data_IF_169905500277
#
_entry.id   IF_169905500277
#
_cell.length_a   1.000
_cell.length_b   1.000
_cell.length_c   1.000
_cell.angle_alpha   90.00
_cell.angle_beta   90.00
_cell.angle_gamma   90.00
#
_symmetry.space_group_name_H-M   'P 1'
#
loop_
_entity.id
_entity.type
_entity.pdbx_description
1 polymer ?
#
# COMPACT_ATOMS: atom_id res chain seq x y z
N UNK A 1 -6.22 -13.20 -3.63
CA UNK A 1 -7.93 -13.55 -3.35
C UNK A 1 -8.79 -12.18 -3.66
N UNK A 2 -9.88 -12.03 -4.13
CA UNK A 2 -10.70 -11.24 -4.21
C UNK A 2 -11.07 -10.47 -2.86
N UNK A 3 -10.59 -9.13 -2.58
CA UNK A 3 -10.84 -7.93 -1.73
C UNK A 3 -12.26 -7.31 -1.98
N UNK A 4 -12.80 -6.84 -3.10
CA UNK A 4 -13.62 -6.15 -3.04
C UNK A 4 -14.12 -6.84 -4.03
N UNK A 5 -15.85 -7.57 -3.89
CA UNK A 5 -16.53 -8.07 -5.16
C UNK A 5 -17.54 -7.10 -6.61
N UNK A 6 -17.31 -5.91 -5.77
CA UNK A 6 -17.71 -4.56 -6.65
C UNK A 6 -17.70 -4.16 -7.58
N UNK A 7 -16.10 -4.17 -7.58
CA UNK A 7 -15.30 -3.66 -8.64
C UNK A 7 -14.56 -4.58 -8.92
N UNK A 8 -14.24 -5.37 -8.67
CA UNK A 8 -13.41 -7.03 -8.60
C UNK A 8 -11.41 -6.47 -8.04
N UNK A 9 -11.62 -6.12 -7.35
CA UNK A 9 -10.15 -5.83 -6.85
C UNK A 9 -9.55 -7.16 -6.24
N UNK A 10 -8.64 -7.52 -6.26
CA UNK A 10 -7.68 -8.40 -5.77
C UNK A 10 -6.90 -7.67 -4.75
N UNK A 11 -6.26 -9.21 -3.80
CA UNK A 11 -5.07 -8.41 -3.10
C UNK A 11 -4.02 -8.12 -3.94
N UNK A 12 -3.62 -8.50 -4.97
CA UNK A 12 -2.46 -8.77 -5.85
C UNK A 12 -3.02 -7.06 -6.02
N UNK A 13 -3.90 -6.47 -6.80
CA UNK A 13 -4.05 -5.19 -7.55
C UNK A 13 -3.25 -4.14 -6.50
N UNK A 14 -4.42 -4.57 -4.90
CA UNK A 14 -3.76 -3.87 -4.19
C UNK A 14 -2.27 -3.33 -3.74
N UNK A 15 -1.63 -4.81 -3.70
CA UNK A 15 -0.15 -4.46 -3.16
C UNK A 15 0.67 -3.84 -4.42
N UNK A 16 -0.01 -4.07 -5.73
CA UNK A 16 0.80 -3.75 -7.00
C UNK A 16 0.44 -2.14 -7.28
N UNK A 17 -0.84 -1.74 -6.73
CA UNK A 17 -0.87 -0.10 -6.34
C UNK A 17 0.09 0.58 -5.69
N UNK A 18 0.60 -0.33 -4.58
CA UNK A 18 1.54 0.17 -3.19
C UNK A 18 2.70 0.18 -3.83
N UNK A 19 3.03 -0.40 -4.58
CA UNK A 19 4.34 -0.65 -5.61
C UNK A 19 5.10 0.21 -6.67
N UNK A 20 3.37 0.76 -7.23
CA UNK A 20 3.53 1.73 -8.17
C UNK A 20 4.06 3.14 -7.14
N UNK A 21 3.24 3.15 -5.75
CA UNK A 21 4.02 4.18 -5.31
C UNK A 21 3.05 4.84 -4.44
N UNK A 22 1.67 4.35 -4.38
CA UNK A 22 0.66 4.56 -3.36
C UNK A 22 0.98 4.71 -1.81
N UNK A 23 1.14 5.44 -1.05
CA UNK A 23 1.73 5.51 0.13
C UNK A 23 0.09 5.65 1.02
N UNK A 24 -1.20 5.94 0.87
CA UNK A 24 -2.20 5.65 1.38
C UNK A 24 -3.06 4.35 1.05
N UNK A 25 -4.28 3.94 2.33
CA UNK A 25 -5.21 4.17 1.47
C UNK A 25 -6.14 4.35 0.70
N UNK A 26 -6.18 5.93 0.87
CA UNK A 26 -6.71 7.30 0.15
C UNK A 26 -6.68 6.57 -1.14
N UNK A 27 -4.81 6.88 -1.50
CA UNK A 27 -4.46 6.72 -2.69
C UNK A 27 -4.77 5.54 -3.75
N UNK A 28 -4.91 4.07 -2.86
CA UNK A 28 -5.23 2.82 -3.33
C UNK A 28 -6.49 3.23 -4.12
N UNK A 29 -7.54 3.73 -3.06
CA UNK A 29 -9.01 3.15 -3.41
C UNK A 29 -9.41 4.35 -4.63
N UNK A 30 -8.48 5.31 -4.52
CA UNK A 30 -8.63 5.99 -6.01
C UNK A 30 -7.94 5.18 -6.82
N UNK A 31 -6.58 4.67 -7.09
CA UNK A 31 -6.13 4.08 -8.34
C UNK A 31 -6.84 2.51 -8.52
N UNK A 32 -7.37 1.78 -7.77
CA UNK A 32 -8.08 0.33 -8.01
C UNK A 32 -9.71 0.78 -7.70
N UNK A 33 -10.36 1.47 -7.37
CA UNK A 33 -11.74 2.08 -6.62
C UNK A 33 -12.12 0.79 -5.70
N UNK A 34 -11.19 0.60 -5.11
CA UNK A 34 -11.54 -0.76 -3.89
C UNK A 34 -12.54 0.26 -2.68
N UNK A 35 -13.40 -0.64 -2.41
CA UNK A 35 -14.62 0.19 -1.79
C UNK A 35 -15.35 1.61 -2.35
N UNK A 36 -15.28 1.40 -3.60
CA UNK A 36 -16.03 2.54 -4.27
C UNK A 36 -18.03 2.50 -3.88
N UNK A 37 -18.34 0.99 -3.90
CA UNK A 37 -19.74 1.21 -3.86
C UNK A 37 -19.69 0.91 -2.39
N UNK A 38 -20.09 -0.57 -1.89
CA UNK A 38 -20.86 -0.77 -0.95
C UNK A 38 -19.65 -0.57 0.35
N UNK A 39 -18.70 -0.72 0.31
CA UNK A 39 -18.00 -0.29 1.70
C UNK A 39 -17.85 -1.45 2.44
N UNK A 40 -18.33 -2.61 2.10
CA UNK A 40 -17.91 -3.51 2.84
C UNK A 40 -16.75 -4.23 3.12
N UNK A 41 -16.12 -4.06 2.41
CA UNK A 41 -14.58 -4.14 1.55
C UNK A 41 -13.73 -3.78 2.92
N UNK A 42 -13.62 -2.56 2.97
CA UNK A 42 -12.92 -1.31 3.59
C UNK A 42 -12.61 -1.59 4.49
N UNK A 43 -12.32 -2.64 5.36
CA UNK A 43 -11.64 -2.90 7.09
C UNK A 43 -10.68 -4.15 6.10
N UNK A 44 -10.97 -5.10 5.48
CA UNK A 44 -10.42 -5.79 4.98
C UNK A 44 -9.09 -5.33 3.82
N UNK A 45 -9.56 -4.00 3.11
CA UNK A 45 -8.54 -3.88 1.79
C UNK A 45 -7.85 -2.41 3.12
N UNK A 46 -7.81 -1.90 4.12
CA UNK A 46 -7.05 -1.20 4.88
C UNK A 46 -6.08 -2.20 5.38
N UNK A 47 -6.24 -3.41 6.22
CA UNK A 47 -5.25 -4.33 6.36
C UNK A 47 -4.71 -4.56 5.55
N UNK A 48 -4.92 -5.16 4.07
CA UNK A 48 -4.12 -5.46 3.74
C UNK A 48 -3.07 -4.41 2.89
N UNK A 49 -3.52 -3.01 2.57
CA UNK A 49 -2.79 -1.85 2.75
C UNK A 49 -1.78 -1.33 4.12
N UNK A 50 -2.29 -1.85 5.18
CA UNK A 50 -1.34 -1.37 6.40
C UNK A 50 -0.23 -2.93 6.36
N UNK A 51 -0.67 -4.10 5.99
CA UNK A 51 0.28 -5.13 6.28
C UNK A 51 1.66 -4.88 5.20
N UNK A 52 0.78 -4.64 3.71
CA UNK A 52 1.98 -4.47 2.75
C UNK A 52 3.04 -2.87 2.99
N UNK A 53 2.45 -2.06 3.36
CA UNK A 53 3.28 -1.28 3.88
C UNK A 53 3.92 -1.01 4.97
N UNK A 54 3.49 -2.03 5.98
CA UNK A 54 4.07 -2.55 7.09
C UNK A 54 5.81 -3.36 6.92
N UNK A 55 5.58 -4.12 6.03
CA UNK A 55 6.41 -4.96 4.94
C UNK A 55 7.49 -4.51 4.16
N UNK A 56 7.12 -3.40 3.72
CA UNK A 56 7.96 -2.34 2.68
C UNK A 56 8.95 -1.60 3.68
N UNK A 57 8.45 -1.33 5.41
CA UNK A 57 9.28 -0.09 6.24
C UNK A 57 10.16 -1.41 6.63
N UNK A 58 10.19 -2.42 7.03
CA UNK A 58 10.71 -3.35 7.55
C UNK A 58 11.87 -4.04 6.93
N UNK A 59 11.35 -4.16 5.54
CA UNK A 59 12.57 -5.07 4.03
C UNK A 59 13.26 -3.74 4.11
N UNK A 60 13.48 -2.85 4.65
CA UNK A 60 14.51 -1.26 4.29
C UNK A 60 15.67 -1.49 5.23
N UNK A 61 16.61 -1.78 4.65
CA UNK A 61 17.85 -1.46 4.94
C UNK A 61 18.08 -0.40 5.55
N UNK A 62 18.14 -0.48 7.32
CA UNK A 62 19.04 0.53 8.14
C UNK A 62 19.96 0.89 7.42
N UNK A 63 20.30 1.81 6.56
CA UNK A 63 21.80 3.07 6.53
C UNK A 63 22.77 2.71 7.90
N UNK A 64 23.71 2.39 7.55
CA UNK A 64 24.36 1.94 8.85
C UNK A 64 25.26 3.24 8.81
N UNK A 65 25.39 4.07 8.24
CA UNK A 65 26.73 5.39 7.52
C UNK A 65 25.85 6.55 7.97
N UNK A 66 26.80 7.24 8.65
CA UNK A 66 26.38 9.06 8.60
C UNK A 66 26.79 9.57 7.52
N UNK A 67 25.91 10.14 6.59
CA UNK A 67 26.25 10.99 5.51
C UNK A 67 27.27 12.43 6.15
N UNK A 68 28.48 11.91 6.50
CA UNK A 68 28.89 13.14 6.48
C UNK A 68 28.90 13.43 5.42
N UNK A 69 28.19 15.18 5.30
CA UNK A 69 28.34 16.21 4.43
C UNK A 69 29.56 16.95 5.05
N UNK A 70 30.91 16.46 4.22
CA UNK A 70 31.89 17.82 4.61
C UNK A 70 32.75 17.82 3.06
N UNK A 71 31.67 19.04 2.57
CA UNK A 71 32.80 19.68 1.57
C UNK A 71 32.59 21.19 1.34
N UNK A 72 34.06 21.59 1.72
CA UNK A 72 34.52 22.94 1.47
C UNK A 72 33.96 24.28 2.06
#
# INVERSE_FOLDING_TARGET
MYVCLCTGVTDGQIRDAIYDGCCSYREVRQATGVAGQCGKCACLAKQVVRETLTELQSSQPAIPYPVEFNVA
#
